data_IF_709721471688
#
_entry.id   IF_709721471688
#
_cell.length_a   1.000
_cell.length_b   1.000
_cell.length_c   1.000
_cell.angle_alpha   90.00
_cell.angle_beta   90.00
_cell.angle_gamma   90.00
#
_symmetry.space_group_name_H-M   'P 1'
#
loop_
_entity.id
_entity.type
_entity.pdbx_description
1 polymer ?
#
# COMPACT_ATOMS: atom_id res chain seq x y z
N UNK A 1 21.25 -10.42 -5.97
CA UNK A 1 19.93 -10.60 -6.56
C UNK A 1 18.66 -10.93 -5.62
N UNK A 2 17.75 -9.34 -6.03
CA UNK A 2 16.29 -9.36 -5.47
C UNK A 2 15.48 -10.25 -5.56
N UNK A 3 14.52 -11.11 -5.03
CA UNK A 3 13.92 -11.96 -4.92
C UNK A 3 12.59 -11.10 -4.28
N UNK A 4 11.58 -11.72 -5.02
CA UNK A 4 10.16 -11.27 -4.73
C UNK A 4 9.39 -12.29 -3.99
N UNK A 5 8.45 -12.13 -3.14
CA UNK A 5 7.67 -12.64 -3.12
C UNK A 5 6.36 -12.74 -2.53
N UNK A 6 4.94 -13.66 -2.88
CA UNK A 6 3.93 -13.49 -2.30
C UNK A 6 3.70 -14.16 -1.20
N UNK A 7 2.66 -13.93 -0.44
CA UNK A 7 2.36 -14.09 0.88
C UNK A 7 1.33 -14.34 1.10
N UNK A 8 -0.40 -15.07 0.92
CA UNK A 8 -1.20 -14.48 1.84
C UNK A 8 -1.47 -14.42 3.46
N UNK A 9 -1.62 -12.88 3.66
CA UNK A 9 -1.43 -12.50 5.07
C UNK A 9 -2.05 -13.32 6.34
N UNK A 10 -2.83 -14.15 6.02
CA UNK A 10 -3.53 -14.77 7.07
C UNK A 10 -2.14 -16.05 7.34
N UNK A 11 -1.72 -16.55 6.19
CA UNK A 11 -0.59 -17.39 6.67
C UNK A 11 1.03 -17.12 6.60
N UNK A 12 1.25 -15.88 6.60
CA UNK A 12 2.69 -15.17 7.48
C UNK A 12 3.23 -15.70 8.74
N UNK A 13 4.08 -16.29 8.80
CA UNK A 13 5.08 -16.46 10.12
C UNK A 13 5.52 -15.36 10.40
N UNK A 14 5.29 -15.52 12.23
CA UNK A 14 5.31 -13.98 13.09
C UNK A 14 6.72 -13.45 12.61
N UNK A 15 7.59 -14.03 12.42
CA UNK A 15 8.68 -12.85 12.47
C UNK A 15 8.94 -12.22 10.93
N UNK A 16 8.50 -13.02 9.58
CA UNK A 16 8.14 -12.29 8.89
C UNK A 16 6.80 -10.78 8.80
N UNK A 17 6.17 -11.09 9.67
CA UNK A 17 4.87 -9.95 9.90
C UNK A 17 5.90 -9.01 10.72
N UNK A 18 6.50 -9.25 11.35
CA UNK A 18 7.55 -8.27 12.34
C UNK A 18 8.04 -7.96 11.38
N UNK A 19 8.80 -8.30 10.89
CA UNK A 19 9.90 -7.65 9.76
C UNK A 19 8.87 -6.61 8.88
N UNK A 20 7.91 -7.09 8.42
CA UNK A 20 7.17 -5.62 7.80
C UNK A 20 6.34 -5.03 8.20
N UNK A 21 5.74 -5.42 9.61
CA UNK A 21 5.64 -3.64 10.35
C UNK A 21 7.06 -3.13 10.96
N UNK A 22 7.78 -3.72 10.92
CA UNK A 22 9.37 -2.64 11.44
C UNK A 22 9.35 -1.77 10.04
N UNK A 23 9.23 -2.45 8.67
CA UNK A 23 9.80 -1.63 7.30
C UNK A 23 8.61 -0.42 7.09
N UNK A 24 7.37 -0.91 7.39
CA UNK A 24 5.96 0.03 7.48
C UNK A 24 6.12 1.13 8.62
N UNK A 25 6.45 0.83 9.93
CA UNK A 25 7.15 1.71 10.76
C UNK A 25 7.79 3.03 10.61
N UNK A 26 9.13 2.41 9.80
CA UNK A 26 10.15 3.04 9.35
C UNK A 26 9.76 3.77 8.61
N UNK A 27 9.00 3.97 7.49
CA UNK A 27 8.38 4.93 6.80
C UNK A 27 6.99 5.86 7.44
N UNK A 28 7.10 5.76 8.27
CA UNK A 28 5.96 6.80 8.61
C UNK A 28 5.14 6.14 9.92
N UNK A 29 4.34 7.31 10.87
CA UNK A 29 3.74 7.15 12.32
C UNK A 29 3.03 5.86 12.16
N UNK A 30 3.00 4.72 11.24
CA UNK A 30 1.33 4.24 11.34
C UNK A 30 1.73 2.81 12.86
N UNK A 31 0.08 2.74 13.12
CA UNK A 31 -0.13 2.17 14.62
C UNK A 31 0.08 0.35 13.87
N UNK A 32 1.00 0.03 15.09
CA UNK A 32 1.26 -1.34 14.81
C UNK A 32 0.16 -2.48 14.60
N UNK A 33 -0.51 -2.18 15.27
CA UNK A 33 -1.66 -2.85 15.57
C UNK A 33 -2.67 -3.18 14.47
N UNK A 34 -2.70 -2.03 14.01
CA UNK A 34 -3.64 -1.99 12.44
C UNK A 34 -3.15 -2.52 11.36
N UNK A 35 -1.68 -2.39 11.61
CA UNK A 35 -1.02 -3.31 10.43
C UNK A 35 -1.30 -4.80 10.46
N UNK A 36 -0.56 -5.14 11.49
CA UNK A 36 -0.80 -6.13 11.70
C UNK A 36 -2.05 -7.17 11.69
N UNK A 37 -3.74 -6.50 12.24
CA UNK A 37 -4.44 -6.74 12.11
C UNK A 37 -5.20 -6.48 10.03
N UNK A 38 -4.66 -5.66 9.71
CA UNK A 38 -4.77 -5.62 8.31
C UNK A 38 -4.00 -6.32 7.27
N UNK A 39 -3.12 -6.75 7.58
CA UNK A 39 -2.51 -7.97 6.82
C UNK A 39 -3.25 -9.50 7.06
N UNK A 40 -3.92 -9.78 8.25
CA UNK A 40 -4.33 -11.02 8.86
C UNK A 40 -5.63 -10.67 7.83
N UNK A 41 -6.37 -9.99 7.37
CA UNK A 41 -7.47 -9.99 7.02
C UNK A 41 -7.76 -11.12 5.73
N UNK A 42 -8.98 -11.42 5.70
CA UNK A 42 -9.50 -12.39 4.68
C UNK A 42 -8.90 -11.50 3.13
N UNK A 43 -8.11 -12.14 2.52
CA UNK A 43 -7.95 -12.19 0.84
C UNK A 43 -6.84 -11.09 0.50
N UNK A 44 -6.12 -10.69 1.65
CA UNK A 44 -4.92 -9.19 1.47
C UNK A 44 -3.80 -10.24 1.67
N UNK A 45 -2.79 -9.76 0.41
CA UNK A 45 -1.91 -10.70 -0.15
C UNK A 45 -0.46 -9.65 0.25
N UNK A 46 0.50 -10.25 0.70
CA UNK A 46 1.80 -9.51 0.97
C UNK A 46 2.76 -9.44 -0.07
N UNK A 47 3.54 -8.79 -0.82
CA UNK A 47 4.75 -8.82 -1.12
C UNK A 47 6.04 -8.36 -1.04
N UNK A 48 6.78 -9.08 -0.69
CA UNK A 48 8.20 -9.21 -0.17
C UNK A 48 9.43 -8.60 -0.94
N UNK A 49 10.25 -7.81 -1.04
CA UNK A 49 11.25 -7.81 -1.80
C UNK A 49 12.22 -8.33 -0.95
N UNK A 50 13.37 -9.33 -1.31
CA UNK A 50 14.43 -10.33 -0.06
C UNK A 50 15.80 -9.70 -1.05
N UNK A 51 16.86 -9.32 0.11
CA UNK A 51 18.16 -10.23 -0.40
C UNK A 51 18.86 -10.83 0.52
N UNK A 52 19.68 -12.29 0.08
CA UNK A 52 19.73 -13.17 0.87
C UNK A 52 19.01 -12.97 2.09
N UNK A 53 17.99 -13.88 2.15
CA UNK A 53 16.98 -14.18 3.23
C UNK A 53 16.49 -12.78 3.99
N UNK A 54 17.08 -11.64 3.73
CA UNK A 54 16.53 -10.17 4.55
C UNK A 54 15.66 -9.42 3.76
N UNK A 55 14.36 -9.46 4.49
CA UNK A 55 13.56 -8.38 3.65
C UNK A 55 13.46 -7.20 3.57
N UNK A 56 13.65 -6.22 3.11
CA UNK A 56 14.42 -4.68 2.19
C UNK A 56 13.15 -4.49 1.66
N UNK A 57 12.05 -4.70 1.55
CA UNK A 57 11.03 -3.98 1.18
C UNK A 57 9.40 -4.39 0.87
N UNK A 58 8.86 -3.92 1.53
CA UNK A 58 7.13 -4.54 1.66
C UNK A 58 6.31 -4.06 1.00
N UNK A 59 4.78 -4.42 0.41
CA UNK A 59 3.47 -3.91 -0.36
C UNK A 59 2.49 -4.60 0.47
N UNK A 60 1.72 -4.22 0.39
CA UNK A 60 -0.16 -5.04 -0.16
C UNK A 60 -0.89 -4.56 -1.11
N UNK A 61 -1.67 -5.65 -0.93
CA UNK A 61 -2.72 -5.86 -2.02
C UNK A 61 -3.78 -5.69 -0.81
N UNK A 62 -4.54 -4.52 -0.74
CA UNK A 62 -5.40 -4.62 0.78
C UNK A 62 -7.05 -4.87 0.23
N UNK A 63 -7.57 -5.75 1.39
CA UNK A 63 -9.05 -5.36 1.24
C UNK A 63 -9.66 -4.58 1.94
N UNK A 64 -9.85 -3.60 2.09
CA UNK A 64 -10.48 -2.59 2.84
C UNK A 64 -11.65 -2.55 3.78
N UNK A 65 -11.70 -2.06 5.27
CA UNK A 65 -13.20 -1.78 5.82
C UNK A 65 -14.09 -1.57 4.72
N UNK A 66 -15.31 -1.24 4.72
CA UNK A 66 -16.43 -0.35 4.38
C UNK A 66 -16.19 1.31 4.91
N UNK A 67 -15.96 0.79 6.39
CA UNK A 67 -16.54 2.03 6.96
C UNK A 67 -14.82 3.00 6.40
N UNK A 68 -13.64 2.36 6.73
CA UNK A 68 -12.13 3.45 5.94
C UNK A 68 -12.73 3.45 4.48
N UNK A 69 -13.36 3.07 3.66
CA UNK A 69 -13.49 3.39 2.37
C UNK A 69 -14.78 4.81 2.25
N UNK A 70 -15.52 4.39 2.97
CA UNK A 70 -16.46 5.69 3.18
C UNK A 70 -15.95 6.94 3.35
N UNK A 71 -14.93 6.52 4.77
CA UNK A 71 -13.95 7.63 5.44
C UNK A 71 -13.18 8.66 4.05
N UNK A 72 -12.51 7.52 3.66
CA UNK A 72 -12.00 8.39 1.94
C UNK A 72 -13.31 9.13 1.13
N UNK A 73 -14.33 8.35 0.90
CA UNK A 73 -14.65 8.95 -0.44
C UNK A 73 -15.52 10.49 0.56
N UNK A 74 -15.88 10.85 1.90
CA UNK A 74 -16.79 11.59 2.21
C UNK A 74 -15.96 13.04 1.97
N UNK A 75 -16.78 14.25 1.91
CA UNK A 75 -16.84 15.57 1.41
C UNK A 75 -15.44 16.07 2.70
N UNK A 76 -15.10 15.64 3.86
CA UNK A 76 -13.96 16.28 4.88
C UNK A 76 -12.70 15.07 3.96
N UNK A 77 -12.56 14.61 3.14
CA UNK A 77 -11.63 13.80 3.08
C UNK A 77 -11.50 14.06 1.36
N UNK A 78 -11.47 12.81 0.73
CA UNK A 78 -11.08 13.51 -1.08
C UNK A 78 -12.52 13.61 -1.45
N UNK A 79 -13.56 13.17 -1.29
CA UNK A 79 -15.17 14.22 -1.60
C UNK A 79 -15.11 13.21 -3.02
N UNK A 80 -14.37 11.89 -3.49
CA UNK A 80 -14.13 10.94 -4.19
C UNK A 80 -15.17 9.80 -4.20
N UNK A 81 -16.18 9.12 -4.55
CA UNK A 81 -16.78 7.86 -4.57
C UNK A 81 -15.38 6.99 -5.63
N UNK A 82 -15.01 5.85 -4.43
CA UNK A 82 -14.29 5.05 -4.83
C UNK A 82 -15.15 3.31 -4.41
N UNK A 83 -15.97 3.32 -5.58
CA UNK A 83 -17.23 1.80 -5.72
C UNK A 83 -16.46 0.29 -5.07
N UNK A 84 -16.57 -0.03 -4.32
CA UNK A 84 -16.40 -1.46 -4.29
C UNK A 84 -16.18 -2.29 -5.64
N UNK A 85 -17.27 -2.27 -6.42
CA UNK A 85 -17.13 -3.15 -7.89
C UNK A 85 -16.14 -2.79 -8.67
N UNK A 86 -15.81 -1.29 -8.61
CA UNK A 86 -14.73 -0.81 -9.83
C UNK A 86 -13.33 -0.88 -8.89
N UNK A 87 -13.21 -0.79 -8.16
CA UNK A 87 -12.13 -0.75 -6.95
C UNK A 87 -11.87 -1.29 -5.67
N UNK A 88 -12.06 -2.77 -5.83
CA UNK A 88 -12.09 -4.08 -4.57
C UNK A 88 -11.13 -3.96 -3.82
N UNK A 89 -9.98 -3.36 -4.22
CA UNK A 89 -9.17 -3.38 -3.48
C UNK A 89 -7.84 -1.82 -3.37
N UNK A 90 -7.03 -2.53 -1.99
CA UNK A 90 -6.07 -0.88 -1.80
C UNK A 90 -4.81 -1.36 -1.88
N UNK A 91 -4.19 -0.75 -2.88
CA UNK A 91 -2.54 -0.53 -2.55
C UNK A 91 -2.38 -0.05 -1.23
N UNK A 92 -1.54 -0.74 -0.53
CA UNK A 92 -0.84 0.01 0.58
C UNK A 92 0.43 -0.54 1.03
N UNK A 93 0.64 0.00 2.37
CA UNK A 93 1.97 -0.04 2.96
C UNK A 93 3.16 -0.83 2.10
N UNK A 94 3.61 0.47 1.34
CA UNK A 94 4.56 0.46 0.25
C UNK A 94 5.90 1.21 1.07
N UNK A 95 6.76 0.03 1.45
CA UNK A 95 7.94 0.69 1.92
C UNK A 95 9.04 -0.16 1.60
N UNK A 96 10.28 0.39 1.69
CA UNK A 96 11.85 0.41 1.25
C UNK A 96 12.70 0.54 2.33
N UNK A 97 13.45 -0.27 2.87
CA UNK A 97 14.60 -0.07 3.54
C UNK A 97 15.31 1.02 3.11
N UNK A 98 15.55 1.87 4.30
CA UNK A 98 16.32 2.86 4.11
C UNK A 98 17.72 2.79 3.28
N UNK A 99 18.47 1.63 3.14
CA UNK A 99 19.59 1.61 3.02
C UNK A 99 19.14 0.74 1.26
N UNK A 100 18.33 0.97 0.87
CA UNK A 100 18.05 -0.25 -0.31
C UNK A 100 17.14 1.15 -1.19
N UNK A 101 16.97 2.03 -1.18
CA UNK A 101 16.27 3.41 -1.71
C UNK A 101 16.92 3.68 -3.07
N UNK A 102 16.12 3.79 -3.68
CA UNK A 102 16.66 4.53 -5.11
C UNK A 102 17.36 3.16 -6.10
N UNK A 103 17.17 2.09 -5.58
CA UNK A 103 17.57 0.70 -6.35
C UNK A 103 16.36 -0.04 -7.40
N UNK A 104 15.22 1.16 -7.27
CA UNK A 104 13.95 0.58 -8.14
C UNK A 104 13.05 -0.81 -7.24
N UNK A 105 13.23 -0.59 -6.38
CA UNK A 105 12.63 -1.93 -5.74
C UNK A 105 11.12 -1.34 -4.97
N UNK A 106 10.71 -0.24 -5.22
CA UNK A 106 9.34 0.25 -4.52
C UNK A 106 8.45 0.34 -6.38
N UNK A 107 9.48 0.49 -7.20
CA UNK A 107 8.72 0.38 -8.18
C UNK A 107 8.25 -0.77 -8.76
N UNK A 108 9.36 -2.17 -8.34
CA UNK A 108 8.11 -3.13 -8.53
C UNK A 108 7.87 -3.73 -8.06
N UNK A 109 7.11 -3.51 -5.89
CA UNK A 109 6.64 -3.47 -5.27
C UNK A 109 5.23 -3.35 -5.92
N UNK A 110 5.19 -2.12 -5.98
CA UNK A 110 4.06 -1.16 -6.52
C UNK A 110 3.29 -2.14 -7.73
N UNK A 111 4.31 -2.07 -8.77
CA UNK A 111 4.10 -3.35 -10.15
C UNK A 111 3.55 -4.83 -9.64
N UNK A 112 3.97 -5.11 -8.81
CA UNK A 112 3.61 -6.51 -8.56
C UNK A 112 2.16 -6.24 -7.99
N UNK A 113 1.80 -5.50 -6.96
CA UNK A 113 0.67 -5.51 -6.70
C UNK A 113 -0.66 -5.31 -7.85
N UNK A 114 -0.23 -4.35 -8.43
CA UNK A 114 -1.21 -4.14 -9.80
C UNK A 114 -1.54 -5.47 -10.70
N UNK A 115 0.06 -6.08 -10.59
CA UNK A 115 -0.60 -7.23 -11.18
C UNK A 115 -1.39 -8.53 -10.68
N UNK A 116 -1.37 -8.28 -9.38
CA UNK A 116 -2.11 -9.00 -8.08
C UNK A 116 -3.54 -8.73 -8.42
N UNK A 117 -3.81 -7.73 -8.98
CA UNK A 117 -5.29 -7.17 -8.57
C UNK A 117 -5.63 -8.20 -9.94
N UNK A 118 -5.00 -8.29 -11.06
CA UNK A 118 -5.62 -9.56 -11.82
C UNK A 118 -7.04 -8.65 -12.66
N UNK A 119 -6.57 -7.59 -12.99
CA UNK A 119 -7.47 -6.52 -13.98
C UNK A 119 -8.93 -6.19 -13.49
N UNK A 120 -8.70 -6.16 -11.96
CA UNK A 120 -9.49 -4.84 -10.91
C UNK A 120 -8.88 -3.72 -10.68
N UNK A 121 -9.70 -2.74 -10.75
CA UNK A 121 -9.09 -1.51 -10.17
C UNK A 121 -9.09 -1.55 -8.49
N UNK A 122 -8.05 -0.56 -8.21
CA UNK A 122 -7.12 -0.19 -7.49
C UNK A 122 -7.52 1.30 -6.63
N UNK A 123 -7.38 1.30 -5.15
CA UNK A 123 -7.39 3.04 -4.88
C UNK A 123 -5.60 2.51 -3.88
N UNK A 124 -5.51 4.02 -3.47
CA UNK A 124 -4.31 4.40 -2.85
C UNK A 124 -4.46 5.58 -2.42
N UNK A 125 -3.89 5.85 -0.59
CA UNK A 125 -3.46 7.09 -0.71
C UNK A 125 -2.22 7.22 0.03
N UNK A 126 -1.90 8.45 -0.29
CA UNK A 126 -0.57 8.44 0.44
C UNK A 126 -0.23 10.21 0.21
N UNK A 127 0.43 10.33 1.68
CA UNK A 127 1.71 12.09 1.77
C UNK A 127 2.71 11.64 1.73
N UNK A 128 3.11 10.78 0.83
CA UNK A 128 4.69 10.35 0.70
C UNK A 128 5.13 10.92 -0.74
N UNK A 129 5.68 11.92 -1.29
CA UNK A 129 6.34 12.95 -2.31
C UNK A 129 6.92 11.54 -3.60
N UNK A 130 7.58 10.85 -2.91
CA UNK A 130 7.82 10.09 -4.15
C UNK A 130 6.82 9.24 -4.30
N UNK A 131 5.81 8.39 -3.90
CA UNK A 131 4.58 7.69 -4.25
C UNK A 131 4.08 8.76 -5.05
N UNK A 132 3.56 9.99 -4.37
CA UNK A 132 2.49 10.71 -5.59
C UNK A 132 3.26 11.32 -6.35
N UNK A 133 4.67 11.60 -6.39
CA UNK A 133 4.86 11.86 -7.98
C UNK A 133 5.80 10.73 -8.95
N UNK A 134 5.99 10.34 -8.47
CA UNK A 134 7.01 8.92 -9.39
C UNK A 134 6.05 7.39 -9.18
N UNK A 135 6.08 6.78 -7.97
CA UNK A 135 5.94 5.58 -7.83
C UNK A 135 3.97 5.38 -8.64
N UNK A 136 3.21 6.14 -7.81
CA UNK A 136 2.15 6.20 -8.47
C UNK A 136 1.35 5.96 -9.76
N UNK A 137 2.12 7.33 -10.65
CA UNK A 137 2.05 7.47 -12.10
C UNK A 137 2.52 7.19 -12.51
N UNK A 138 3.76 6.39 -12.33
CA UNK A 138 4.36 5.14 -12.89
C UNK A 138 3.74 3.88 -13.04
N UNK A 139 3.21 3.77 -12.00
CA UNK A 139 2.43 2.50 -12.61
C UNK A 139 0.83 1.99 -12.88
N UNK A 140 0.44 4.22 -13.53
CA UNK A 140 -0.74 4.16 -14.31
C UNK A 140 -1.87 4.75 -13.18
N UNK A 141 -1.87 4.65 -11.89
CA UNK A 141 -2.27 5.34 -10.75
C UNK A 141 -2.65 7.18 -11.67
N UNK A 142 -3.98 7.60 -10.83
CA UNK A 142 -4.18 8.67 -11.27
C UNK A 142 -4.86 9.55 -9.89
N UNK A 143 -4.22 10.83 -9.48
CA UNK A 143 -4.86 11.90 -8.60
C UNK A 143 -6.29 11.72 -8.86
N UNK A 144 -6.95 11.71 -7.66
CA UNK A 144 -8.47 11.81 -7.84
C UNK A 144 -9.04 13.06 -6.38
N UNK A 145 -10.14 13.57 -6.68
CA UNK A 145 -11.09 14.13 -5.44
C UNK A 145 -9.69 15.35 -4.63
N UNK A 146 -10.14 15.68 -3.55
CA UNK A 146 -9.29 17.03 -2.96
C UNK A 146 -8.53 16.25 -1.91
N UNK A 147 -7.10 17.06 -1.76
CA UNK A 147 -6.07 16.29 -0.77
C UNK A 147 -6.70 16.92 0.73
N UNK A 148 -6.46 16.34 2.07
CA UNK A 148 -6.75 16.47 3.36
C UNK A 148 -5.59 16.10 4.20
N UNK A 149 -5.93 16.57 4.81
CA UNK A 149 -4.67 16.76 6.15
C UNK A 149 -5.10 15.62 7.06
N UNK A 150 -4.08 14.43 7.61
CA UNK A 150 -4.13 13.42 8.94
C UNK A 150 -3.93 13.97 9.96
N UNK A 151 -3.79 13.37 11.08
CA UNK A 151 -3.64 13.77 12.10
C UNK A 151 -2.18 14.29 12.81
N UNK A 152 -0.84 13.79 11.29
CA UNK A 152 0.02 14.28 11.75
C UNK A 152 0.06 15.47 10.83
N UNK A 153 -0.59 16.18 10.08
CA UNK A 153 -1.00 17.55 9.32
C UNK A 153 -0.29 17.24 8.33
N UNK A 154 -0.02 15.87 7.69
CA UNK A 154 0.35 15.91 6.39
C UNK A 154 -0.64 15.58 5.50
N UNK A 155 -0.37 15.70 4.38
CA UNK A 155 -1.74 16.33 3.32
C UNK A 155 -1.59 14.82 2.18
N UNK A 156 -2.54 14.40 2.69
CA UNK A 156 -3.19 13.00 1.69
C UNK A 156 -3.69 13.50 0.61
N UNK A 157 -2.92 12.27 -0.62
CA UNK A 157 -3.75 12.67 -2.00
C UNK A 157 -4.57 11.01 -2.37
N UNK A 158 -5.82 10.86 -2.57
CA UNK A 158 -6.77 9.93 -3.00
C UNK A 158 -5.58 9.08 -4.77
N UNK A 159 -5.88 8.35 -4.79
CA UNK A 159 -5.24 7.79 -6.55
C UNK A 159 -5.82 6.54 -6.88
N UNK A 160 -6.48 6.56 -8.09
CA UNK A 160 -7.04 5.11 -8.40
C UNK A 160 -6.20 4.76 -9.67
N UNK A 161 -6.48 3.20 -9.77
CA UNK A 161 -6.21 2.52 -10.96
C UNK A 161 -6.94 2.16 -11.70
N UNK A 162 -7.61 2.29 -12.68
CA UNK A 162 -8.15 1.47 -13.51
C UNK A 162 -7.65 0.45 -14.99
N UNK A 163 -8.01 -0.82 -14.31
CA UNK A 163 -7.50 -1.79 -15.40
C UNK A 163 -7.81 -1.84 -16.67
#
# INVERSE_FOLDING_TARGET
MIEYAVLDGRDAEQGILDDFVRLVQEGGAINEHYVRDGIRRKGTKMVLARIEEIIVGVAALKVPLKVYRNGIESEAKSGHEISQELYPFELGYVAVSEHHRGDGIGKALVNKVVELSDGHGLFATTSHPAMKESLLPGAGFKPVGTSWANDQNELLQLFIFSA
#
